data_IF_721585464345
#
_entry.id   IF_721585464345
#
_cell.length_a   1.000
_cell.length_b   1.000
_cell.length_c   1.000
_cell.angle_alpha   90.00
_cell.angle_beta   90.00
_cell.angle_gamma   90.00
#
_symmetry.space_group_name_H-M   'P 1'
#
loop_
_entity.id
_entity.type
_entity.pdbx_description
1 polymer ?
#
# COMPACT_ATOMS: atom_id res chain seq x y z
N UNK A 1 -3.68 -12.78 4.82
CA UNK A 1 -3.21 -11.63 4.72
C UNK A 1 -4.16 -10.94 3.65
N UNK A 2 -4.27 -9.44 3.50
CA UNK A 2 -4.94 -8.65 3.17
C UNK A 2 -4.00 -7.98 2.32
N UNK A 3 -4.43 -7.52 0.54
CA UNK A 3 -3.51 -6.63 0.00
C UNK A 3 -4.81 -5.40 -0.54
N UNK A 4 -4.16 -4.10 -0.10
CA UNK A 4 -5.18 -3.39 -0.81
C UNK A 4 -3.87 -2.62 -1.21
N UNK A 5 -4.17 -1.46 -2.27
CA UNK A 5 -4.22 -0.60 -2.94
C UNK A 5 -4.60 1.21 -2.85
N UNK A 6 -3.97 2.13 -2.76
CA UNK A 6 -4.83 2.90 -2.61
C UNK A 6 -3.72 4.27 -3.63
N UNK A 7 -4.80 5.58 -3.89
CA UNK A 7 -4.46 6.59 -5.03
C UNK A 7 -5.34 7.80 -4.54
N UNK A 8 -5.33 8.81 -5.81
CA UNK A 8 -6.19 9.70 -5.06
C UNK A 8 -7.61 9.61 -4.88
N UNK A 9 -7.99 8.07 -5.70
CA UNK A 9 -9.28 8.36 -6.13
C UNK A 9 -10.10 7.60 -4.97
N UNK A 10 -9.18 6.60 -4.11
CA UNK A 10 -9.66 6.27 -3.04
C UNK A 10 -8.91 4.71 -2.61
N UNK A 11 -9.49 3.75 -1.96
CA UNK A 11 -8.70 2.64 -1.78
C UNK A 11 -9.34 1.55 -2.84
N UNK A 12 -8.65 0.39 -3.69
CA UNK A 12 -8.63 -0.81 -4.43
C UNK A 12 -10.03 -1.83 -3.53
N UNK A 13 -10.51 -2.48 -4.15
CA UNK A 13 -11.17 -3.54 -3.27
C UNK A 13 -10.13 -4.62 -2.91
N UNK A 14 -10.45 -4.62 -1.40
CA UNK A 14 -9.24 -5.48 -0.94
C UNK A 14 -9.12 -6.93 -1.16
N UNK A 15 -7.94 -7.29 -1.59
CA UNK A 15 -8.14 -9.06 -2.09
C UNK A 15 -7.25 -9.57 -0.68
N UNK A 16 -8.35 -10.58 -0.38
CA UNK A 16 -8.15 -11.57 0.69
C UNK A 16 -7.13 -13.16 0.03
N UNK A 17 -5.76 -13.22 0.29
CA UNK A 17 -4.69 -13.86 0.06
C UNK A 17 -4.77 -14.89 1.25
N UNK A 18 -4.70 -16.36 0.72
CA UNK A 18 -5.73 -17.52 1.34
C UNK A 18 -4.50 -17.70 2.45
N UNK A 19 -4.65 -18.40 3.53
CA UNK A 19 -3.97 -18.47 4.48
C UNK A 19 -2.49 -18.89 4.41
N UNK A 20 -2.54 -20.10 3.63
CA UNK A 20 -1.52 -21.10 3.40
C UNK A 20 -0.65 -20.67 1.80
N UNK A 21 -1.00 -19.33 1.28
CA UNK A 21 -0.52 -19.04 -0.25
C UNK A 21 1.05 -18.08 0.20
N UNK A 22 1.60 -18.62 -0.67
CA UNK A 22 3.12 -18.19 -0.77
C UNK A 22 2.83 -17.00 -1.59
N UNK A 23 3.22 -15.95 -1.44
CA UNK A 23 3.00 -14.47 -2.42
C UNK A 23 4.62 -14.69 -3.23
N UNK A 24 4.33 -15.73 -4.16
CA UNK A 24 5.67 -15.45 -4.74
C UNK A 24 4.95 -13.76 -5.83
N UNK A 25 6.39 -13.57 -6.93
CA UNK A 25 6.08 -12.56 -7.85
C UNK A 25 4.85 -12.76 -8.69
N UNK A 26 4.68 -14.53 -9.25
CA UNK A 26 3.41 -14.72 -10.28
C UNK A 26 2.02 -14.77 -9.67
N UNK A 27 2.45 -15.06 -8.59
CA UNK A 27 0.92 -15.05 -7.39
C UNK A 27 0.69 -13.06 -7.25
N UNK A 28 1.55 -12.35 -6.40
CA UNK A 28 1.24 -11.33 -6.79
C UNK A 28 0.69 -10.41 -8.16
N UNK A 29 1.27 -11.22 -8.69
CA UNK A 29 0.87 -10.39 -10.33
C UNK A 29 -0.59 -10.76 -10.89
N UNK A 30 -0.81 -12.04 -10.74
CA UNK A 30 -1.91 -12.61 -11.15
C UNK A 30 -3.21 -12.30 -10.37
N UNK A 31 -2.87 -12.54 -9.17
CA UNK A 31 -3.85 -12.18 -8.18
C UNK A 31 -4.09 -11.09 -7.24
N UNK A 32 -3.07 -10.05 -7.28
CA UNK A 32 -3.41 -8.90 -6.64
C UNK A 32 -3.30 -7.71 -7.63
N UNK A 33 -1.94 -7.88 -8.50
CA UNK A 33 -1.77 -6.58 -9.47
C UNK A 33 -3.01 -6.76 -10.40
N UNK A 34 -3.04 -7.82 -11.26
CA UNK A 34 -3.78 -7.83 -12.40
C UNK A 34 -5.36 -7.23 -12.08
N UNK A 35 -6.13 -8.23 -11.07
CA UNK A 35 -7.13 -7.15 -10.78
C UNK A 35 -7.27 -5.83 -10.13
N UNK A 36 -6.24 -5.24 -10.08
CA UNK A 36 -6.11 -3.61 -9.61
C UNK A 36 -6.23 -2.92 -10.75
N UNK A 37 -5.34 -3.42 -11.58
CA UNK A 37 -4.59 -2.39 -12.98
C UNK A 37 -5.32 -3.14 -14.40
N UNK A 38 -6.23 -3.55 -14.67
CA UNK A 38 -6.64 -4.17 -15.63
C UNK A 38 -5.98 -4.91 -16.52
N UNK A 39 -4.81 -4.83 -15.94
CA UNK A 39 -3.95 -5.26 -16.84
C UNK A 39 -3.68 -6.85 -16.81
N UNK A 40 -4.56 -7.29 -18.41
CA UNK A 40 -3.93 -8.60 -18.54
C UNK A 40 -2.42 -9.29 -18.28
N UNK A 41 -3.02 -10.33 -17.44
CA UNK A 41 -1.37 -11.21 -17.10
C UNK A 41 -0.68 -11.54 -18.08
N UNK A 42 0.84 -10.75 -17.75
CA UNK A 42 2.00 -11.58 -18.01
C UNK A 42 3.00 -10.73 -17.86
N UNK A 43 3.56 -10.53 -16.59
CA UNK A 43 3.92 -9.13 -16.01
C UNK A 43 5.12 -9.36 -14.74
N UNK A 44 6.16 -9.89 -14.63
CA UNK A 44 7.14 -9.96 -14.05
C UNK A 44 8.21 -9.18 -13.89
N UNK A 45 8.61 -9.54 -15.51
CA UNK A 45 9.85 -8.56 -15.78
C UNK A 45 9.02 -7.23 -16.40
N UNK A 46 7.95 -7.50 -16.92
CA UNK A 46 7.46 -6.20 -18.13
C UNK A 46 6.79 -5.27 -16.69
N UNK A 47 6.62 -5.53 -15.60
CA UNK A 47 5.85 -4.69 -14.59
C UNK A 47 6.67 -3.48 -14.96
N UNK A 48 8.08 -3.28 -14.39
CA UNK A 48 8.73 -2.34 -14.71
C UNK A 48 7.92 -1.62 -15.65
N UNK A 49 8.43 -2.27 -16.94
CA UNK A 49 8.56 -1.71 -18.41
C UNK A 49 7.49 -1.09 -18.53
N UNK A 50 6.23 -1.96 -18.04
CA UNK A 50 5.07 -1.53 -18.84
C UNK A 50 4.30 -0.64 -17.60
N UNK A 51 5.48 -0.04 -16.73
CA UNK A 51 4.78 0.86 -15.58
C UNK A 51 5.77 2.25 -16.18
N UNK A 52 6.89 2.16 -16.54
CA UNK A 52 7.48 3.09 -16.80
C UNK A 52 6.64 3.72 -18.33
N UNK A 53 6.14 2.90 -19.46
CA UNK A 53 5.70 3.35 -20.44
C UNK A 53 4.33 3.64 -20.42
N UNK A 54 3.41 3.19 -19.55
CA UNK A 54 1.84 3.31 -18.89
C UNK A 54 1.88 4.61 -18.00
N UNK A 55 2.84 4.80 -16.99
CA UNK A 55 2.51 4.87 -15.84
C UNK A 55 3.43 5.99 -15.46
N UNK A 56 3.38 7.68 -16.08
CA UNK A 56 4.61 8.80 -16.33
C UNK A 56 5.09 9.21 -14.86
N UNK A 57 4.58 8.56 -13.58
CA UNK A 57 4.53 8.95 -12.66
C UNK A 57 5.31 7.80 -11.56
N UNK A 58 5.38 6.97 -12.10
CA UNK A 58 5.58 5.52 -11.59
C UNK A 58 6.74 5.88 -10.90
N UNK A 59 6.68 5.03 -9.91
CA UNK A 59 8.34 5.45 -9.16
C UNK A 59 9.01 3.98 -8.53
N UNK A 60 10.18 3.69 -9.35
CA UNK A 60 10.69 2.72 -9.53
C UNK A 60 11.33 2.56 -8.61
N UNK A 61 11.71 1.02 -8.29
CA UNK A 61 12.29 0.30 -6.81
C UNK A 61 13.55 0.95 -6.09
N UNK A 62 14.09 1.44 -7.12
CA UNK A 62 15.61 2.44 -7.03
C UNK A 62 15.35 3.74 -6.62
N UNK A 63 14.03 4.41 -6.53
CA UNK A 63 13.47 5.34 -6.28
C UNK A 63 13.17 5.19 -4.43
N UNK A 64 12.77 3.99 -4.45
CA UNK A 64 12.41 3.50 -2.96
C UNK A 64 13.08 3.34 -1.83
N UNK A 65 13.11 4.21 -0.84
CA UNK A 65 14.11 3.88 0.44
C UNK A 65 13.71 2.67 0.50
N UNK A 66 14.86 1.59 1.00
CA UNK A 66 14.59 0.49 1.49
C UNK A 66 14.66 0.54 3.33
N UNK A 67 13.44 0.23 4.10
CA UNK A 67 12.70 0.22 5.20
C UNK A 67 12.42 1.50 6.08
N UNK A 68 11.95 2.06 4.65
CA UNK A 68 11.33 3.48 5.13
C UNK A 68 9.60 3.28 4.98
N UNK A 69 8.87 2.82 5.74
CA UNK A 69 7.36 2.39 6.17
C UNK A 69 7.19 3.64 6.45
N UNK A 70 7.89 4.70 7.07
CA UNK A 70 7.37 6.23 7.46
C UNK A 70 7.37 6.67 6.16
N UNK A 71 8.10 7.00 5.27
CA UNK A 71 7.58 7.29 4.02
C UNK A 71 6.50 6.81 2.79
N UNK A 72 6.04 5.23 3.58
CA UNK A 72 5.12 4.71 2.63
C UNK A 72 3.41 5.01 3.25
N UNK A 73 2.82 5.82 2.23
CA UNK A 73 1.25 6.05 2.95
C UNK A 73 0.73 5.17 3.19
N UNK A 74 0.67 4.11 3.03
CA UNK A 74 -0.05 3.18 3.28
C UNK A 74 0.07 2.56 4.24
N UNK A 75 1.85 2.60 4.36
CA UNK A 75 2.24 2.13 6.08
C UNK A 75 1.93 2.87 7.32
N UNK A 76 2.05 4.49 7.19
CA UNK A 76 2.17 5.69 7.83
C UNK A 76 1.09 5.70 8.02
N UNK A 77 -0.10 5.71 7.46
CA UNK A 77 -1.73 6.01 7.76
C UNK A 77 -2.53 5.27 7.45
N UNK A 78 -2.79 4.04 6.21
CA UNK A 78 -4.25 3.37 6.51
C UNK A 78 -3.54 2.28 7.24
N UNK A 79 -2.28 1.57 7.59
CA UNK A 79 -1.84 0.34 8.31
C UNK A 79 -2.08 0.91 9.44
N UNK A 80 -1.66 1.77 10.19
CA UNK A 80 -2.08 2.42 11.52
C UNK A 80 -3.35 2.99 11.87
N UNK A 81 -3.99 2.93 10.73
CA UNK A 81 -5.91 3.03 11.45
C UNK A 81 -6.20 1.64 11.27
N UNK A 82 -5.74 1.15 10.64
CA UNK A 82 -6.27 -0.44 10.29
C UNK A 82 -5.72 -1.09 11.98
N UNK A 83 -4.58 -1.04 12.25
CA UNK A 83 -4.14 -1.13 13.25
C UNK A 83 -4.70 -0.81 14.59
N UNK A 84 -4.92 0.53 14.86
CA UNK A 84 -6.20 0.94 15.75
C UNK A 84 -7.41 0.45 15.61
N UNK A 85 -7.92 0.07 14.40
CA UNK A 85 -9.61 -0.21 14.89
C UNK A 85 -9.49 -1.37 15.07
N UNK A 86 -8.07 -2.43 14.73
CA UNK A 86 -8.80 -3.96 14.70
C UNK A 86 -8.18 -4.42 16.26
N UNK A 87 -7.44 -3.76 16.84
CA UNK A 87 -6.34 -3.93 17.83
C UNK A 87 -5.22 -5.11 17.77
N UNK A 88 -4.85 -5.56 19.09
CA UNK A 88 -3.47 -6.09 18.90
C UNK A 88 -3.52 -7.64 18.99
N UNK A 89 -5.12 -8.34 18.40
CA UNK A 89 -4.91 -9.66 17.81
C UNK A 89 -5.95 -10.18 16.91
N UNK A 90 -5.26 -10.45 15.94
CA UNK A 90 -6.01 -10.66 14.63
C UNK A 90 -5.32 -12.13 14.17
N UNK A 91 -6.29 -12.81 14.37
CA UNK A 91 -5.60 -14.33 13.92
C UNK A 91 -6.98 -14.97 13.64
N UNK A 92 -8.38 -14.53 13.41
CA UNK A 92 -9.91 -15.33 13.09
C UNK A 92 -10.20 -14.46 11.76
N UNK A 93 -10.91 -15.46 10.94
CA UNK A 93 -11.81 -14.73 9.92
C UNK A 93 -12.71 -13.40 10.13
N UNK A 94 -13.10 -13.47 11.64
CA UNK A 94 -14.07 -12.25 12.12
C UNK A 94 -13.05 -10.89 12.06
N UNK A 95 -11.97 -11.19 12.07
CA UNK A 95 -10.78 -10.12 12.40
C UNK A 95 -10.77 -9.48 10.29
N UNK A 96 -10.93 -10.30 9.85
CA UNK A 96 -10.58 -10.11 8.11
C UNK A 96 -11.93 -9.66 7.51
N UNK A 97 -12.89 -9.98 8.61
CA UNK A 97 -14.27 -8.82 7.72
C UNK A 97 -14.37 -8.06 8.44
N UNK A 98 -13.81 -7.66 9.70
CA UNK A 98 -13.84 -6.23 9.91
C UNK A 98 -12.55 -5.54 9.03
N UNK A 99 -11.56 -5.80 8.83
CA UNK A 99 -10.82 -5.04 7.68
C UNK A 99 -11.53 -4.69 6.45
N UNK A 100 -12.69 -6.02 5.94
CA UNK A 100 -12.95 -5.54 4.96
C UNK A 100 -13.99 -4.35 5.09
N UNK A 101 -14.79 -4.25 5.99
CA UNK A 101 -15.63 -3.07 6.27
C UNK A 101 -15.01 -2.15 6.38
N UNK A 102 -13.89 -1.93 7.27
CA UNK A 102 -13.65 -0.19 7.07
C UNK A 102 -12.79 0.07 5.68
N UNK A 103 -11.98 -1.13 4.97
CA UNK A 103 -11.50 -0.22 3.74
C UNK A 103 -12.90 0.06 3.00
N UNK A 104 -14.12 -0.95 2.77
CA UNK A 104 -15.28 -0.44 1.74
C UNK A 104 -15.74 1.14 1.98
N UNK A 105 -15.51 1.75 3.18
CA UNK A 105 -15.41 2.84 3.72
C UNK A 105 -14.67 3.93 4.32
N UNK A 106 -13.39 3.70 3.60
CA UNK A 106 -12.20 4.24 4.47
C UNK A 106 -12.01 5.81 3.62
N UNK A 107 -12.20 6.86 4.45
CA UNK A 107 -12.04 8.07 4.01
C UNK A 107 -11.81 8.89 3.30
N UNK A 108 -11.72 9.25 2.33
CA UNK A 108 -11.02 9.55 1.00
C UNK A 108 -9.91 10.90 1.77
N UNK A 109 -10.50 11.72 2.31
CA UNK A 109 -9.51 12.44 3.07
C UNK A 109 -8.59 12.23 3.55
N UNK A 110 -8.60 10.93 4.11
CA UNK A 110 -7.65 10.18 4.73
C UNK A 110 -6.38 9.89 3.85
N UNK A 111 -6.84 9.10 2.83
CA UNK A 111 -6.22 8.78 1.92
C UNK A 111 -5.32 9.97 1.15
N UNK A 112 -6.16 11.04 0.86
CA UNK A 112 -5.88 12.52 0.18
C UNK A 112 -4.70 13.04 0.85
N UNK A 113 -5.20 12.89 2.02
CA UNK A 113 -3.99 13.44 3.09
C UNK A 113 -2.40 13.07 3.00
N UNK A 114 -2.42 11.76 3.19
CA UNK A 114 -1.59 10.99 3.27
C UNK A 114 -0.64 11.12 2.28
N UNK A 115 -1.28 10.94 0.73
CA UNK A 115 -0.42 11.13 -0.51
C UNK A 115 -0.27 12.38 -0.36
N UNK A 116 -0.52 13.42 -0.21
CA UNK A 116 -0.07 14.93 0.16
C UNK A 116 0.98 15.01 0.72
N UNK A 117 0.95 14.25 1.77
CA UNK A 117 2.15 14.41 3.42
C UNK A 117 3.26 13.84 3.04
N UNK A 118 3.33 12.61 1.91
CA UNK A 118 4.33 12.25 1.41
C UNK A 118 5.33 13.01 0.90
N UNK A 119 5.44 14.49 0.41
CA UNK A 119 6.64 15.23 0.32
C UNK A 119 7.18 15.78 1.37
N UNK A 120 6.51 16.15 2.39
CA UNK A 120 7.11 16.65 3.34
C UNK A 120 7.44 15.74 4.61
N UNK A 121 6.92 14.53 4.48
CA UNK A 121 7.68 13.53 5.14
C UNK A 121 9.31 12.93 4.18
N UNK A 122 9.30 13.06 2.94
CA UNK A 122 10.54 13.27 2.45
C UNK A 122 11.25 14.43 2.55
N UNK A 123 11.20 15.41 2.80
CA UNK A 123 11.82 16.75 2.97
C UNK A 123 12.36 16.70 4.47
N UNK A 124 11.38 15.72 5.52
CA UNK A 124 11.93 15.61 6.66
C UNK A 124 12.98 14.67 6.71
N UNK A 125 13.04 13.53 6.46
CA UNK A 125 13.86 12.80 6.34
C UNK A 125 14.96 13.54 5.56
N UNK A 126 15.01 14.21 4.47
CA UNK A 126 16.27 14.22 4.43
C UNK A 126 16.73 15.45 4.96
N UNK A 127 16.27 16.39 5.75
CA UNK A 127 16.74 17.38 7.13
C UNK A 127 17.34 16.27 8.40
N UNK A 128 16.65 15.06 8.38
CA UNK A 128 17.47 14.29 9.59
C UNK A 128 18.05 13.37 9.11
N UNK A 129 18.87 13.60 7.83
CA UNK A 129 19.94 12.93 6.75
C UNK A 129 19.82 11.44 7.08
N UNK A 130 18.60 11.33 6.87
CA UNK A 130 18.28 9.60 6.43
C UNK A 130 17.56 9.16 7.34
N UNK A 131 17.54 9.09 8.72
CA UNK A 131 16.58 8.99 10.22
C UNK A 131 15.48 8.81 9.89
N UNK A 132 14.55 8.08 10.90
CA UNK A 132 13.32 7.80 10.61
C UNK A 132 12.25 9.08 11.08
N UNK A 133 11.13 9.30 10.42
CA UNK A 133 10.36 10.64 10.63
C UNK A 133 9.13 9.84 11.27
N UNK A 134 9.53 10.60 12.73
CA UNK A 134 7.61 10.40 12.84
C UNK A 134 7.29 12.10 12.87
N UNK A 135 6.01 11.87 12.79
CA UNK A 135 4.87 13.34 12.88
C UNK A 135 4.60 13.40 13.72
N UNK A 136 4.53 14.37 14.65
CA UNK A 136 3.37 14.70 15.18
C UNK A 136 2.37 14.28 15.12
N UNK A 137 1.09 14.35 15.79
CA UNK A 137 -0.14 13.61 14.87
C UNK A 137 -1.33 14.79 14.74
#
# INVERSE_FOLDING_TARGET
MVAIGICWNGMSKPYLVGGNAKVTAQYFINNVLSPMVDAKSQVAILTPNWMEENHPNYIPEYHWMAKSPDLAPLDYAVNEILKKTLGRRMINIAGLSKVLKVCENFDLRVIRKSLLSREGRVQKMLDTKGNQVEIDG
#
